data_IF_601542814680
#
_entry.id   IF_601542814680
#
_cell.length_a   1.000
_cell.length_b   1.000
_cell.length_c   1.000
_cell.angle_alpha   90.00
_cell.angle_beta   90.00
_cell.angle_gamma   90.00
#
_symmetry.space_group_name_H-M   'P 1'
#
loop_
_entity.id
_entity.type
_entity.pdbx_description
1 polymer ?
#
# COMPACT_ATOMS: atom_id res chain seq x y z
N UNK A 1 -72.71 -40.42 -13.40
CA UNK A 1 -72.75 -39.07 -12.81
C UNK A 1 -71.36 -38.81 -12.33
N UNK A 2 -71.50 -39.89 -10.88
CA UNK A 2 -70.24 -39.50 -9.82
C UNK A 2 -69.19 -39.73 -10.52
N UNK A 3 -69.03 -40.39 -11.68
CA UNK A 3 -67.27 -40.80 -12.23
C UNK A 3 -66.65 -39.43 -13.45
N UNK A 4 -67.81 -39.19 -13.47
CA UNK A 4 -67.31 -37.68 -14.60
C UNK A 4 -67.50 -36.54 -13.55
N UNK A 5 -67.75 -35.89 -12.58
CA UNK A 5 -67.80 -35.13 -11.79
C UNK A 5 -66.38 -35.43 -10.87
N UNK A 6 -65.98 -36.75 -10.69
CA UNK A 6 -64.19 -37.04 -9.93
C UNK A 6 -63.62 -36.19 -10.53
N UNK A 7 -64.02 -36.93 -12.01
CA UNK A 7 -62.83 -37.01 -13.43
C UNK A 7 -62.36 -35.53 -13.46
N UNK A 8 -63.55 -34.59 -13.42
CA UNK A 8 -63.28 -32.79 -13.59
C UNK A 8 -62.77 -32.17 -12.30
N UNK A 9 -63.07 -32.91 -11.07
CA UNK A 9 -62.04 -32.56 -10.07
C UNK A 9 -60.80 -32.40 -9.45
N UNK A 10 -60.81 -34.02 -10.36
CA UNK A 10 -59.12 -34.39 -10.42
C UNK A 10 -58.06 -33.67 -11.26
N UNK A 11 -58.75 -33.64 -12.57
CA UNK A 11 -58.49 -32.36 -13.69
C UNK A 11 -58.26 -31.07 -13.25
N UNK A 12 -58.90 -30.58 -12.83
CA UNK A 12 -59.20 -28.97 -11.55
C UNK A 12 -58.08 -28.77 -10.54
N UNK A 13 -58.08 -29.56 -9.96
CA UNK A 13 -56.87 -30.00 -9.05
C UNK A 13 -55.69 -30.08 -9.58
N UNK A 14 -55.47 -30.89 -10.63
CA UNK A 14 -54.06 -31.18 -11.07
C UNK A 14 -53.62 -29.90 -11.75
N UNK A 15 -54.61 -29.04 -12.57
CA UNK A 15 -54.26 -28.05 -13.46
C UNK A 15 -53.81 -26.56 -12.36
N UNK A 16 -54.58 -27.01 -11.12
CA UNK A 16 -53.93 -25.65 -10.16
C UNK A 16 -52.69 -26.19 -9.99
N UNK A 17 -52.71 -27.35 -9.32
CA UNK A 17 -51.70 -27.64 -8.66
C UNK A 17 -50.09 -27.31 -9.66
N UNK A 18 -50.66 -27.97 -11.45
CA UNK A 18 -49.36 -27.63 -12.12
C UNK A 18 -49.18 -25.77 -12.29
N UNK A 19 -50.18 -25.03 -12.59
CA UNK A 19 -50.03 -23.43 -12.41
C UNK A 19 -49.27 -22.81 -10.85
N UNK A 20 -49.63 -23.62 -10.10
CA UNK A 20 -48.94 -22.88 -8.84
C UNK A 20 -47.08 -23.49 -8.92
N UNK A 21 -47.57 -24.55 -9.67
CA UNK A 21 -45.55 -25.15 -9.39
C UNK A 21 -44.98 -24.16 -10.85
N UNK A 22 -45.79 -23.82 -11.97
CA UNK A 22 -45.22 -23.11 -12.38
C UNK A 22 -45.02 -21.61 -12.45
N UNK A 23 -46.03 -20.88 -11.59
CA UNK A 23 -46.07 -19.97 -11.14
C UNK A 23 -44.55 -20.06 -9.90
N UNK A 24 -44.49 -20.95 -9.45
CA UNK A 24 -43.42 -20.92 -8.12
C UNK A 24 -41.85 -21.06 -8.69
N UNK A 25 -41.95 -21.78 -10.07
CA UNK A 25 -40.92 -21.43 -11.02
C UNK A 25 -40.18 -19.91 -11.60
N UNK A 26 -41.49 -19.43 -11.86
CA UNK A 26 -41.17 -18.40 -12.57
C UNK A 26 -40.71 -17.06 -11.57
N UNK A 27 -41.49 -17.19 -10.30
CA UNK A 27 -41.19 -16.30 -9.02
C UNK A 27 -39.85 -16.69 -8.93
N UNK A 28 -39.44 -17.73 -8.51
CA UNK A 28 -38.07 -17.93 -8.37
C UNK A 28 -37.11 -17.78 -8.98
N UNK A 29 -37.20 -18.25 -10.69
CA UNK A 29 -36.47 -17.85 -11.62
C UNK A 29 -36.17 -16.13 -11.60
N UNK A 30 -37.31 -15.39 -11.71
CA UNK A 30 -37.11 -13.83 -11.54
C UNK A 30 -36.19 -13.33 -10.16
N UNK A 31 -36.45 -14.02 -8.98
CA UNK A 31 -36.05 -13.50 -7.92
C UNK A 31 -34.46 -13.85 -8.13
N UNK A 32 -33.96 -14.82 -8.56
CA UNK A 32 -32.79 -15.20 -8.91
C UNK A 32 -31.81 -14.20 -10.12
N UNK A 33 -32.62 -13.89 -10.44
CA UNK A 33 -32.24 -12.67 -11.86
C UNK A 33 -32.27 -11.61 -11.21
N UNK A 34 -33.17 -11.10 -10.57
CA UNK A 34 -32.78 -9.65 -9.87
C UNK A 34 -31.72 -10.14 -8.95
N UNK A 35 -31.65 -10.91 -7.85
CA UNK A 35 -30.46 -11.11 -7.26
C UNK A 35 -28.78 -11.14 -7.83
N UNK A 36 -29.27 -11.67 -8.72
CA UNK A 36 -27.88 -11.72 -9.86
C UNK A 36 -27.31 -10.77 -10.76
N UNK A 37 -28.36 -9.73 -11.12
CA UNK A 37 -28.48 -8.14 -11.12
C UNK A 37 -27.72 -7.73 -10.04
N UNK A 38 -28.39 -7.40 -9.09
CA UNK A 38 -28.06 -6.94 -7.58
C UNK A 38 -26.52 -7.18 -7.33
N UNK A 39 -26.20 -8.58 -7.47
CA UNK A 39 -24.39 -9.02 -7.05
C UNK A 39 -23.76 -8.83 -8.20
N UNK A 40 -24.35 -8.24 -9.74
CA UNK A 40 -23.20 -7.85 -10.91
C UNK A 40 -23.00 -6.31 -10.71
N UNK A 41 -23.92 -5.38 -10.34
CA UNK A 41 -23.53 -4.26 -9.80
C UNK A 41 -22.84 -3.88 -8.68
N UNK A 42 -22.87 -5.03 -7.62
CA UNK A 42 -22.37 -4.89 -6.58
C UNK A 42 -20.84 -5.15 -6.85
N UNK A 43 -20.73 -6.04 -7.73
CA UNK A 43 -19.25 -6.37 -8.32
C UNK A 43 -18.53 -5.29 -9.33
N UNK A 44 -19.57 -4.55 -10.19
CA UNK A 44 -18.75 -3.46 -11.00
C UNK A 44 -18.53 -2.29 -10.18
N UNK A 45 -19.34 -2.10 -8.97
CA UNK A 45 -18.58 -1.12 -7.84
C UNK A 45 -17.69 -1.90 -7.58
N UNK A 46 -17.39 -3.28 -6.79
CA UNK A 46 -16.38 -3.16 -6.42
C UNK A 46 -14.94 -3.13 -7.12
N UNK A 47 -15.21 -3.23 -8.55
CA UNK A 47 -14.49 -3.08 -9.36
C UNK A 47 -13.91 -1.90 -9.52
N UNK A 48 -14.86 -0.93 -10.03
CA UNK A 48 -14.18 0.73 -9.62
C UNK A 48 -13.69 1.11 -8.79
N UNK A 49 -13.92 0.66 -7.49
CA UNK A 49 -13.26 1.30 -6.50
C UNK A 49 -12.20 0.39 -6.80
N UNK A 50 -11.84 -0.54 -6.43
CA UNK A 50 -10.43 -0.73 -7.07
C UNK A 50 -9.32 -0.61 -8.23
N UNK A 51 -9.97 -0.14 -9.23
CA UNK A 51 -9.22 0.90 -10.08
C UNK A 51 -8.83 2.24 -9.72
N UNK A 52 -9.83 3.00 -8.93
CA UNK A 52 -9.65 3.68 -8.17
C UNK A 52 -8.27 4.18 -7.21
N UNK A 53 -8.53 2.91 -6.68
CA UNK A 53 -7.78 2.60 -5.44
C UNK A 53 -6.16 2.69 -6.31
N UNK A 54 -5.69 1.81 -7.46
CA UNK A 54 -4.93 0.99 -8.00
C UNK A 54 -4.38 2.65 -8.91
N UNK A 55 -5.11 3.36 -9.60
CA UNK A 55 -5.01 4.78 -10.07
C UNK A 55 -4.01 5.57 -8.86
N UNK A 56 -4.76 5.53 -7.46
CA UNK A 56 -3.61 6.19 -6.46
C UNK A 56 -3.08 5.83 -6.06
N UNK A 57 -2.50 4.32 -6.24
CA UNK A 57 -1.46 3.88 -5.81
C UNK A 57 -0.44 4.18 -7.05
N UNK A 58 -0.76 3.80 -8.34
CA UNK A 58 0.30 4.58 -9.33
C UNK A 58 0.89 5.94 -9.06
N UNK A 59 -0.24 6.95 -9.08
CA UNK A 59 -0.49 8.29 -8.68
C UNK A 59 0.85 9.18 -7.90
N UNK A 60 1.03 7.83 -6.56
CA UNK A 60 1.83 8.05 -5.22
C UNK A 60 3.17 7.44 -5.59
N UNK A 61 2.93 6.27 -6.61
CA UNK A 61 4.52 6.26 -6.88
C UNK A 61 5.25 7.17 -7.83
N UNK A 62 4.20 7.56 -8.90
CA UNK A 62 5.09 8.55 -9.36
C UNK A 62 5.34 9.39 -8.58
N UNK A 63 4.86 9.89 -7.76
CA UNK A 63 5.68 11.64 -6.63
C UNK A 63 6.11 10.79 -5.88
N UNK A 64 6.13 9.97 -5.48
CA UNK A 64 7.75 9.13 -4.63
C UNK A 64 8.65 9.26 -5.62
N UNK A 65 8.97 8.89 -7.10
CA UNK A 65 10.14 8.83 -7.97
C UNK A 65 10.44 10.21 -8.36
N UNK A 66 9.57 11.15 -7.79
CA UNK A 66 9.72 12.58 -8.07
C UNK A 66 10.32 13.12 -7.01
N UNK A 67 10.04 12.80 -5.80
CA UNK A 67 10.43 13.61 -4.65
C UNK A 67 11.90 13.11 -4.36
N UNK A 68 12.05 11.43 -4.54
CA UNK A 68 13.40 10.70 -5.06
C UNK A 68 14.53 11.80 -5.69
N UNK A 69 13.78 11.64 -7.22
CA UNK A 69 14.81 12.80 -7.82
C UNK A 69 15.01 14.17 -7.79
N UNK A 70 14.66 14.87 -7.11
CA UNK A 70 14.55 16.18 -5.96
C UNK A 70 15.02 16.06 -4.76
N UNK A 71 15.49 14.85 -4.08
CA UNK A 71 16.54 14.56 -3.24
C UNK A 71 17.87 13.98 -3.68
N UNK A 72 17.77 13.26 -4.89
CA UNK A 72 19.17 13.19 -5.61
C UNK A 72 20.13 14.73 -6.17
N UNK A 73 18.99 15.59 -6.89
CA UNK A 73 19.59 16.78 -6.97
C UNK A 73 19.98 17.59 -5.72
N UNK A 74 19.38 17.74 -4.97
CA UNK A 74 19.80 18.25 -3.55
C UNK A 74 20.68 17.80 -2.69
N UNK A 75 21.21 17.03 -2.88
CA UNK A 75 22.22 15.58 -2.06
C UNK A 75 23.87 15.94 -2.98
N UNK A 76 23.53 16.22 -4.28
CA UNK A 76 24.40 16.65 -5.54
C UNK A 76 24.53 18.11 -5.19
N UNK A 77 23.74 18.81 -4.87
CA UNK A 77 23.98 20.35 -5.27
C UNK A 77 24.41 20.44 -3.89
N UNK A 78 24.25 19.57 -2.29
CA UNK A 78 25.08 19.51 -1.30
C UNK A 78 26.61 19.24 -1.15
N UNK A 79 27.21 18.16 -2.06
CA UNK A 79 28.43 17.72 -2.53
C UNK A 79 29.06 19.17 -3.18
N UNK A 80 28.02 19.71 -4.42
CA UNK A 80 29.09 20.77 -4.54
C UNK A 80 29.50 22.07 -4.09
N UNK A 81 27.90 22.81 -2.81
CA UNK A 81 28.31 23.54 -2.38
C UNK A 81 29.36 23.40 -0.99
N UNK A 82 29.49 21.98 -0.73
CA UNK A 82 30.77 21.44 0.07
C UNK A 82 32.26 21.57 -0.28
N UNK A 83 32.07 21.40 -1.58
CA UNK A 83 33.54 21.58 -2.90
C UNK A 83 33.79 22.64 -2.88
N UNK A 84 32.74 23.81 -2.91
CA UNK A 84 33.39 24.94 -3.79
C UNK A 84 33.54 26.00 -2.39
N UNK A 85 33.40 25.57 -0.80
CA UNK A 85 33.79 25.84 -0.17
C UNK A 85 32.51 27.21 0.31
N UNK A 86 31.24 26.87 0.17
CA UNK A 86 29.92 27.79 0.36
C UNK A 86 29.10 27.04 1.60
N UNK A 87 29.33 27.97 2.93
CA UNK A 87 28.75 27.41 4.13
C UNK A 87 27.87 28.06 4.14
N UNK A 88 26.79 29.02 3.60
CA UNK A 88 25.48 29.37 3.46
C UNK A 88 24.97 28.35 2.72
N UNK A 89 25.20 28.53 1.53
CA UNK A 89 24.59 27.50 0.78
C UNK A 89 24.31 25.74 1.14
N UNK A 90 25.47 25.09 1.56
CA UNK A 90 25.42 24.18 2.24
C UNK A 90 24.30 23.60 2.89
N UNK A 91 25.12 24.83 4.35
CA UNK A 91 23.63 24.71 5.59
C UNK A 91 21.91 24.89 4.58
N UNK A 92 21.64 25.63 3.76
CA UNK A 92 20.10 26.02 3.24
C UNK A 92 19.82 24.83 2.41
N UNK A 93 21.21 24.34 1.92
CA UNK A 93 20.28 22.66 1.02
C UNK A 93 20.05 21.76 1.68
N UNK A 94 20.89 21.78 2.91
CA UNK A 94 21.13 20.54 4.34
C UNK A 94 19.45 20.60 4.67
N UNK A 95 18.98 22.01 5.13
CA UNK A 95 18.14 21.72 5.70
C UNK A 95 16.75 21.52 4.64
N UNK A 96 16.77 21.91 3.72
CA UNK A 96 15.77 22.05 2.33
C UNK A 96 15.80 20.27 2.38
N UNK A 97 16.79 19.43 2.04
CA UNK A 97 16.90 18.34 1.76
C UNK A 97 16.51 17.29 3.40
N UNK A 98 16.61 17.78 4.62
CA UNK A 98 16.03 17.36 5.12
C UNK A 98 14.58 17.42 5.44
N UNK A 99 14.17 18.33 5.21
CA UNK A 99 12.41 18.78 4.99
C UNK A 99 11.46 18.19 4.35
N UNK A 100 12.65 17.77 2.90
CA UNK A 100 11.64 16.96 1.89
C UNK A 100 11.56 15.74 1.98
N UNK A 101 12.95 15.28 2.68
CA UNK A 101 13.05 13.59 3.37
C UNK A 101 12.02 13.26 4.31
N UNK A 102 11.86 14.38 5.67
CA UNK A 102 10.99 13.92 6.75
C UNK A 102 9.34 14.64 6.68
N UNK A 103 9.12 15.44 5.52
CA UNK A 103 8.04 15.83 5.41
C UNK A 103 7.42 15.35 4.30
N UNK A 104 8.09 15.36 3.18
CA UNK A 104 7.26 14.88 1.88
C UNK A 104 7.94 13.35 1.61
N UNK A 105 9.03 12.95 1.65
CA UNK A 105 9.14 11.44 1.14
C UNK A 105 8.42 10.43 2.42
N UNK A 106 8.67 10.63 3.40
CA UNK A 106 8.61 9.86 5.14
C UNK A 106 6.42 9.40 4.64
N UNK A 107 6.09 11.13 4.77
CA UNK A 107 4.77 11.08 4.52
C UNK A 107 4.29 10.54 2.96
N UNK A 108 4.69 10.31 1.94
CA UNK A 108 4.18 9.73 0.85
C UNK A 108 4.41 8.58 0.65
N UNK A 109 5.16 7.74 1.41
CA UNK A 109 5.42 6.57 1.91
C UNK A 109 4.57 5.70 2.88
N UNK A 110 4.08 6.73 3.87
CA UNK A 110 2.91 6.16 4.67
C UNK A 110 2.03 6.12 4.36
N UNK A 111 1.59 6.91 3.31
CA UNK A 111 0.22 6.97 2.14
C UNK A 111 -0.33 5.86 1.45
N UNK A 112 1.65 5.37 0.78
CA UNK A 112 1.35 4.36 -0.19
C UNK A 112 0.94 3.48 0.39
N UNK A 113 1.93 2.85 1.59
CA UNK A 113 1.44 1.85 2.02
C UNK A 113 0.21 1.48 3.05
N UNK A 114 -0.66 2.39 3.13
CA UNK A 114 -1.70 2.06 4.04
C UNK A 114 -2.57 1.76 2.82
N UNK A 115 -2.57 2.60 1.14
CA UNK A 115 -3.67 1.86 0.13
C UNK A 115 -2.83 0.60 -0.15
N UNK A 116 -2.04 0.48 -0.28
CA UNK A 116 -1.46 -0.97 -1.44
C UNK A 116 -1.96 -2.13 -0.51
N UNK A 117 -1.91 -1.80 0.65
CA UNK A 117 -2.64 -3.06 1.68
C UNK A 117 -4.03 -3.53 1.09
N UNK A 118 -5.04 -2.51 1.12
CA UNK A 118 -6.28 -2.80 0.26
C UNK A 118 -6.42 -3.40 -1.04
N UNK A 119 -5.25 -3.13 -2.36
CA UNK A 119 -5.15 -3.15 -3.51
C UNK A 119 -4.68 -4.65 -3.63
N UNK A 120 -3.81 -5.12 -2.71
CA UNK A 120 -2.92 -6.43 -2.95
C UNK A 120 -2.98 -7.41 -2.32
N UNK A 121 -3.63 -8.00 -1.72
CA UNK A 121 -4.17 -8.72 -0.64
C UNK A 121 -3.20 -10.20 -0.95
N UNK A 122 -3.06 -10.73 -2.50
CA UNK A 122 -2.38 -11.89 -2.12
C UNK A 122 -0.56 -11.96 -2.65
N UNK A 123 0.09 -10.62 -2.64
CA UNK A 123 1.37 -10.57 -3.17
C UNK A 123 2.18 -9.96 -2.01
N UNK A 124 1.70 -10.31 -0.98
CA UNK A 124 2.72 -9.76 0.30
C UNK A 124 4.30 -10.21 0.66
N UNK A 125 4.33 -11.01 -0.30
CA UNK A 125 6.27 -11.20 -0.71
C UNK A 125 6.50 -10.16 -1.81
N UNK A 126 6.00 -10.04 -2.58
CA UNK A 126 6.57 -8.83 -3.78
C UNK A 126 6.48 -7.70 -3.34
N UNK A 127 5.24 -7.38 -2.29
CA UNK A 127 5.57 -5.70 -1.86
C UNK A 127 6.64 -5.44 -0.94
N UNK A 128 7.25 -6.81 -0.31
CA UNK A 128 8.10 -6.55 0.98
C UNK A 128 9.48 -6.20 -0.28
N UNK A 129 9.88 -7.61 -1.05
CA UNK A 129 10.75 -7.11 -1.84
C UNK A 129 11.07 -6.37 -3.31
N UNK A 130 10.45 -5.44 -3.32
CA UNK A 130 9.75 -4.66 -4.13
C UNK A 130 9.47 -3.23 -3.22
N UNK A 131 8.66 -3.15 -2.70
CA UNK A 131 8.81 -2.01 -2.38
C UNK A 131 9.34 -1.74 -0.88
N UNK A 132 8.99 -2.60 0.00
CA UNK A 132 9.54 -1.76 1.81
C UNK A 132 10.47 -1.89 1.59
N UNK A 133 11.93 -3.07 1.19
CA UNK A 133 13.07 -3.37 1.72
C UNK A 133 13.58 -2.12 0.84
N UNK A 134 13.53 -1.87 -0.30
CA UNK A 134 13.92 -0.66 -1.41
C UNK A 134 13.90 0.94 -0.79
N UNK A 135 12.46 1.13 -0.29
CA UNK A 135 12.16 2.23 0.48
C UNK A 135 13.34 2.56 1.74
N UNK A 136 13.14 0.97 2.78
CA UNK A 136 14.47 1.11 3.48
C UNK A 136 15.52 1.04 3.22
N UNK A 137 16.27 0.96 2.28
CA UNK A 137 17.73 0.92 1.80
C UNK A 137 17.84 2.61 1.14
N UNK A 138 16.31 3.12 0.53
CA UNK A 138 16.40 4.54 0.29
C UNK A 138 16.62 5.35 1.49
N UNK A 139 15.55 5.42 2.56
CA UNK A 139 16.36 5.76 4.35
C UNK A 139 17.50 5.77 4.71
N UNK A 140 18.16 4.59 4.29
CA UNK A 140 19.11 5.01 4.86
C UNK A 140 20.77 5.51 4.07
N UNK A 141 20.42 5.28 2.55
CA UNK A 141 21.15 6.22 1.81
C UNK A 141 20.94 7.73 1.66
N UNK A 142 19.67 8.19 2.19
CA UNK A 142 19.68 9.60 2.92
C UNK A 142 20.29 10.10 3.67
N UNK A 143 20.12 8.82 4.72
CA UNK A 143 20.47 9.40 6.21
C UNK A 143 21.70 9.70 6.32
N UNK A 144 22.57 8.50 5.53
CA UNK A 144 24.37 8.04 5.49
C UNK A 144 24.48 9.31 4.86
N UNK A 145 23.90 9.99 4.30
CA UNK A 145 24.54 11.41 3.21
C UNK A 145 24.36 12.49 4.02
N UNK A 146 23.34 12.94 4.45
CA UNK A 146 23.10 13.99 5.31
C UNK A 146 23.56 14.00 6.62
N UNK A 147 23.75 12.92 7.49
CA UNK A 147 24.94 12.80 8.61
C UNK A 147 26.44 12.35 8.60
N UNK A 148 26.76 12.81 7.40
CA UNK A 148 28.07 12.30 7.18
C UNK A 148 29.12 13.67 7.91
N UNK A 149 30.01 13.36 8.86
CA UNK A 149 30.81 13.40 10.20
C UNK A 149 31.18 15.06 9.18
N UNK A 150 31.73 14.85 7.94
CA UNK A 150 31.77 15.93 6.96
C UNK A 150 30.75 17.11 6.77
N UNK A 151 29.54 16.66 6.51
CA UNK A 151 28.66 17.81 6.33
C UNK A 151 28.02 17.95 7.85
N UNK A 152 28.06 17.16 8.66
CA UNK A 152 27.37 18.34 9.90
C UNK A 152 28.62 18.79 10.44
N UNK A 153 29.70 18.45 10.20
CA UNK A 153 30.65 19.13 11.01
C UNK A 153 31.08 20.87 10.03
N UNK A 154 30.95 20.31 9.00
CA UNK A 154 30.51 21.61 8.06
C UNK A 154 29.20 23.00 8.26
N UNK A 155 28.12 22.15 8.22
CA UNK A 155 27.14 22.79 8.31
C UNK A 155 26.47 22.91 9.73
N UNK A 156 27.26 22.37 10.31
CA UNK A 156 26.94 22.70 11.84
C UNK A 156 25.38 21.94 12.38
N UNK A 157 25.12 21.13 11.85
CA UNK A 157 24.26 20.59 11.97
C UNK A 157 23.92 19.35 13.37
N UNK A 158 23.20 19.10 13.70
CA UNK A 158 23.03 18.01 14.95
C UNK A 158 22.70 16.71 13.30
N UNK A 159 23.21 15.29 13.88
CA UNK A 159 22.33 13.89 13.41
C UNK A 159 21.06 14.11 12.90
N UNK A 160 20.39 13.48 11.99
CA UNK A 160 18.91 13.54 11.81
C UNK A 160 18.56 11.78 12.08
N UNK A 161 18.07 11.58 13.34
CA UNK A 161 17.63 10.63 14.12
C UNK A 161 16.06 10.57 13.70
N UNK A 162 15.54 8.97 13.07
CA UNK A 162 14.36 8.48 12.73
C UNK A 162 14.18 7.53 14.34
N UNK A 163 12.71 8.03 14.68
CA UNK A 163 12.03 7.22 15.75
C UNK A 163 11.32 5.90 15.28
N UNK A 164 11.23 4.82 15.96
CA UNK A 164 10.08 3.69 15.84
C UNK A 164 8.88 4.54 15.34
N UNK A 165 8.24 5.53 15.42
CA UNK A 165 7.01 5.60 14.87
C UNK A 165 6.95 6.36 13.19
N UNK A 166 8.01 6.46 13.04
CA UNK A 166 8.91 7.36 11.47
C UNK A 166 8.37 5.82 10.82
N UNK A 167 9.19 4.45 11.30
CA UNK A 167 9.94 3.06 10.06
C UNK A 167 9.33 2.27 11.18
N UNK A 168 8.77 1.92 12.31
CA UNK A 168 8.78 0.61 12.79
C UNK A 168 7.46 -0.41 12.19
N UNK A 169 6.61 0.25 10.85
CA UNK A 169 5.58 -0.19 10.93
C UNK A 169 6.00 -1.38 9.69
N UNK A 170 7.42 -0.45 8.89
CA UNK A 170 7.79 -1.40 8.01
C UNK A 170 8.65 -2.40 8.24
N UNK A 171 9.52 -2.32 9.46
CA UNK A 171 10.43 -3.54 9.92
C UNK A 171 9.44 -3.87 10.84
N UNK A 172 8.27 -4.51 11.30
CA UNK A 172 7.14 -5.31 12.26
C UNK A 172 6.75 -5.88 10.38
N UNK A 173 6.54 -5.32 9.20
CA UNK A 173 5.32 -5.99 8.23
C UNK A 173 6.76 -6.64 7.59
N UNK A 174 8.02 -5.91 7.15
CA UNK A 174 8.69 -7.14 6.94
C UNK A 174 8.86 -8.28 7.64
N UNK A 175 9.44 -8.26 8.34
CA UNK A 175 9.27 -9.19 9.70
C UNK A 175 7.99 -10.30 9.82
N UNK A 176 7.38 -9.80 9.53
CA UNK A 176 5.74 -10.77 9.99
C UNK A 176 5.85 -11.28 8.48
N UNK A 177 5.82 -11.30 6.91
CA UNK A 177 6.28 -11.60 5.75
C UNK A 177 7.75 -12.09 5.71
N UNK A 178 8.72 -12.03 6.29
CA UNK A 178 9.95 -12.55 5.91
C UNK A 178 9.54 -14.20 6.50
N UNK A 179 10.29 -15.04 5.87
CA UNK A 179 10.17 -17.03 6.39
C UNK A 179 11.21 -17.11 7.66
N UNK A 180 11.10 -17.85 8.16
CA UNK A 180 12.02 -18.49 9.54
C UNK A 180 13.36 -18.30 8.97
N UNK A 181 13.12 -19.40 8.22
CA UNK A 181 14.49 -20.29 7.43
C UNK A 181 15.44 -19.14 7.00
N UNK A 182 14.94 -18.00 6.40
CA UNK A 182 15.52 -16.36 5.91
C UNK A 182 16.28 -16.28 6.77
N UNK A 183 17.82 -16.63 7.71
CA UNK A 183 18.11 -15.39 9.01
C UNK A 183 19.29 -14.86 8.50
N UNK A 184 19.63 -15.37 7.10
CA UNK A 184 20.71 -13.83 6.80
C UNK A 184 19.87 -12.68 6.38
N UNK A 185 18.50 -12.78 5.68
CA UNK A 185 17.73 -11.28 5.41
C UNK A 185 17.31 -10.67 6.78
N UNK A 186 16.86 -11.63 7.72
CA UNK A 186 16.53 -11.30 9.17
C UNK A 186 17.66 -10.64 10.22
N UNK A 187 18.96 -10.61 9.87
CA UNK A 187 20.25 -10.26 10.28
C UNK A 187 20.28 -8.93 9.55
N UNK A 188 20.58 -8.63 8.46
CA UNK A 188 20.23 -7.61 7.69
C UNK A 188 19.36 -6.67 8.13
N UNK A 189 17.65 -7.04 7.76
CA UNK A 189 16.71 -6.41 8.66
C UNK A 189 17.04 -5.81 10.28
N UNK A 190 17.42 -6.27 11.01
CA UNK A 190 17.83 -6.01 12.40
C UNK A 190 19.01 -5.28 12.47
N UNK A 191 20.13 -5.16 11.66
CA UNK A 191 21.27 -4.22 11.55
C UNK A 191 21.09 -2.89 11.19
N UNK A 192 19.64 -3.28 9.85
CA UNK A 192 18.82 -1.45 9.33
C UNK A 192 18.46 -1.03 10.21
N UNK A 193 17.56 -1.79 10.69
CA UNK A 193 16.52 -0.98 11.68
C UNK A 193 17.34 -0.20 12.67
N UNK A 194 18.64 -1.17 13.70
CA UNK A 194 19.31 -0.24 14.67
C UNK A 194 19.77 0.69 14.06
N UNK A 195 20.49 0.89 12.93
CA UNK A 195 21.21 2.24 11.93
C UNK A 195 20.09 2.91 11.71
N UNK A 196 18.90 3.18 11.24
CA UNK A 196 18.01 3.66 11.40
C UNK A 196 17.19 4.58 12.28
N UNK A 197 16.58 3.60 13.34
CA UNK A 197 16.07 3.65 14.40
C UNK A 197 16.86 4.23 15.53
N UNK A 198 17.96 3.51 15.60
CA UNK A 198 18.62 3.39 16.69
C UNK A 198 18.28 2.86 18.11
N UNK A 199 17.66 1.58 17.71
CA UNK A 199 17.04 0.94 18.85
C UNK A 199 18.40 1.21 19.46
N UNK A 200 18.40 0.82 20.67
CA UNK A 200 19.77 1.92 21.68
C UNK A 200 20.72 1.45 21.69
N UNK A 201 22.13 1.41 22.24
CA UNK A 201 22.90 1.32 23.16
C UNK A 201 22.68 -0.64 23.85
#
# INVERSE_FOLDING_TARGET
MEYLFQHITDWLHGSQSGLLLIGGVVVWLLSRAQSVGEIRKLQAELVSIRVAQFEKVVSLDEKQREIITRLKSRLQSLLHALNSGDKAGAQAIRSEARDIFLLEYLGAYYQHTCISRWVFPKIRKELVDEEIIPFLYCCDWILTMLNQQAVLTYCEHDPIRLSEEDLGFAFRFVNKYTHPWELQRKRKLRALENKLIGMGE
#
